data_IF_584887621299
#
_entry.id   IF_584887621299
#
_cell.length_a   1.000
_cell.length_b   1.000
_cell.length_c   1.000
_cell.angle_alpha   90.00
_cell.angle_beta   90.00
_cell.angle_gamma   90.00
#
_symmetry.space_group_name_H-M   'P 1'
#
loop_
_entity.id
_entity.type
_entity.pdbx_description
1 polymer ?
#
# COMPACT_ATOMS: atom_id res chain seq x y z
N UNK A 1 -9.58 -5.48 11.48
CA UNK A 1 -9.58 -6.53 10.71
C UNK A 1 -8.12 -6.44 10.12
N UNK A 2 -7.06 -7.61 10.28
CA UNK A 2 -5.58 -7.43 10.18
C UNK A 2 -5.73 -8.08 8.77
N UNK A 3 -5.16 -7.47 7.40
CA UNK A 3 -4.78 -8.10 6.18
C UNK A 3 -2.94 -7.89 6.18
N UNK A 4 -2.18 -9.15 5.97
CA UNK A 4 -1.39 -8.81 4.76
C UNK A 4 -1.53 -9.40 3.97
N UNK A 5 -0.27 -8.92 2.79
CA UNK A 5 -0.35 -9.10 1.79
C UNK A 5 1.10 -8.38 0.93
N UNK A 6 0.97 -8.35 -0.42
CA UNK A 6 2.27 -8.01 -0.80
C UNK A 6 1.18 -6.88 -2.14
N UNK A 7 2.16 -5.79 -2.16
CA UNK A 7 2.08 -4.37 -2.95
C UNK A 7 1.78 -4.50 -4.32
N UNK A 8 0.48 -5.15 -4.81
CA UNK A 8 0.70 -5.88 -6.60
C UNK A 8 0.56 -4.66 -7.64
N UNK A 9 0.25 -3.24 -7.53
CA UNK A 9 0.12 -2.42 -7.65
C UNK A 9 -0.70 -1.08 -7.34
N UNK A 10 -0.52 0.12 -7.67
CA UNK A 10 -1.05 1.89 -7.40
C UNK A 10 -1.78 1.99 -8.63
N UNK A 11 -2.55 2.93 -8.21
CA UNK A 11 -2.98 3.55 -9.08
C UNK A 11 -3.56 5.35 -8.18
N UNK A 12 -3.11 6.49 -9.38
CA UNK A 12 -3.43 7.40 -8.33
C UNK A 12 -3.89 8.20 -9.54
N UNK A 13 -5.27 9.00 -8.15
CA UNK A 13 -6.01 9.50 -8.73
C UNK A 13 -6.51 10.98 -7.88
N UNK A 14 -5.79 12.04 -8.73
CA UNK A 14 -5.50 13.18 -8.62
C UNK A 14 -6.11 13.88 -6.63
N UNK A 15 -6.64 13.20 -5.74
CA UNK A 15 -6.34 12.99 -4.60
C UNK A 15 -6.12 12.42 -3.83
N UNK A 16 -6.30 10.88 -4.69
CA UNK A 16 -6.58 9.93 -3.97
C UNK A 16 -5.63 8.79 -4.46
N UNK A 17 -4.86 7.90 -3.82
CA UNK A 17 -4.24 6.59 -4.16
C UNK A 17 -4.81 5.41 -3.92
N UNK A 18 -4.39 4.61 -4.68
CA UNK A 18 -5.22 3.21 -4.54
C UNK A 18 -4.13 1.98 -4.40
N UNK A 19 -3.77 1.23 -3.53
CA UNK A 19 -3.12 0.47 -3.46
C UNK A 19 -3.78 -0.85 -3.70
N UNK A 20 -3.02 -1.67 -4.60
CA UNK A 20 -3.67 -2.99 -4.36
C UNK A 20 -2.87 -3.74 -3.94
N UNK A 21 -3.39 -5.32 -2.66
CA UNK A 21 -2.97 -5.74 -1.95
C UNK A 21 -2.86 -7.27 -2.13
N UNK A 22 -2.29 -8.03 -2.89
CA UNK A 22 -2.15 -9.67 -2.87
C UNK A 22 -1.97 -10.40 -1.58
N UNK A 23 -3.29 -10.81 -1.54
CA UNK A 23 -3.41 -11.58 -0.14
C UNK A 23 -2.78 -13.06 -0.35
N UNK A 24 -2.11 -13.91 0.53
CA UNK A 24 -2.05 -15.13 0.69
C UNK A 24 -3.27 -16.04 0.06
N UNK A 25 -4.18 -15.71 0.35
CA UNK A 25 -5.43 -16.83 -0.19
C UNK A 25 -5.49 -16.11 -1.65
N UNK A 26 -5.16 -15.32 -2.77
CA UNK A 26 -5.69 -15.20 -3.85
C UNK A 26 -6.41 -14.07 -4.17
N UNK A 27 -6.73 -13.34 -2.92
CA UNK A 27 -7.32 -12.28 -3.01
C UNK A 27 -7.00 -10.87 -3.14
N UNK A 28 -7.23 -10.13 -3.97
CA UNK A 28 -6.48 -8.45 -4.37
C UNK A 28 -7.79 -7.64 -3.48
N UNK A 29 -7.28 -7.11 -2.64
CA UNK A 29 -7.94 -6.22 -1.67
C UNK A 29 -7.49 -4.47 -2.00
N UNK A 30 -8.37 -3.41 -2.60
CA UNK A 30 -7.90 -2.35 -3.19
C UNK A 30 -7.87 -1.20 -1.54
N UNK A 31 -6.62 -0.61 -0.92
CA UNK A 31 -6.61 0.22 -0.04
C UNK A 31 -6.60 1.35 -0.18
N UNK A 32 -7.66 2.10 -0.06
CA UNK A 32 -7.41 3.85 -0.38
C UNK A 32 -6.84 4.57 0.46
N UNK A 33 -5.87 5.46 -0.10
CA UNK A 33 -5.35 6.44 0.70
C UNK A 33 -4.98 7.92 0.42
N UNK A 34 -5.15 8.81 0.86
CA UNK A 34 -5.41 10.13 0.80
C UNK A 34 -3.52 10.51 0.31
N UNK A 35 -3.64 11.32 -1.11
CA UNK A 35 -2.56 11.70 -1.20
C UNK A 35 -1.39 12.14 -0.27
N UNK A 36 -1.71 13.03 0.68
CA UNK A 36 -1.21 13.18 1.41
C UNK A 36 -0.40 12.34 2.69
N UNK A 37 -0.69 11.25 3.11
CA UNK A 37 -1.05 10.47 3.64
C UNK A 37 0.13 9.36 3.06
N UNK A 38 0.10 9.33 1.27
CA UNK A 38 0.79 8.42 0.93
C UNK A 38 2.09 8.93 0.64
N UNK A 39 1.99 10.43 0.91
CA UNK A 39 3.51 11.19 0.40
C UNK A 39 3.78 10.79 1.55
N UNK A 40 3.53 10.94 3.20
CA UNK A 40 4.18 10.71 4.41
C UNK A 40 4.64 9.27 4.18
N UNK A 41 3.91 8.77 4.00
CA UNK A 41 4.40 6.77 3.65
C UNK A 41 5.86 7.28 3.31
N UNK A 42 6.12 7.39 1.68
CA UNK A 42 6.81 7.99 1.07
C UNK A 42 8.18 8.16 1.42
N UNK A 43 7.65 9.21 2.18
CA UNK A 43 9.03 10.12 3.08
C UNK A 43 9.87 9.14 3.82
N UNK A 44 8.97 8.53 4.67
CA UNK A 44 9.31 7.45 5.53
C UNK A 44 10.18 6.39 5.53
N UNK A 45 9.50 5.81 4.00
CA UNK A 45 10.30 4.74 3.50
C UNK A 45 12.10 5.17 2.94
N UNK A 46 11.72 6.09 2.43
CA UNK A 46 12.71 6.70 1.54
C UNK A 46 12.55 6.37 0.75
N UNK A 47 11.24 6.08 -0.81
CA UNK A 47 11.13 5.04 -1.58
C UNK A 47 10.36 6.68 -2.86
N UNK A 48 10.49 5.47 -3.58
CA UNK A 48 9.59 6.14 -4.90
C UNK A 48 8.57 5.41 -5.31
N UNK A 49 7.30 5.67 -5.54
CA UNK A 49 5.79 4.96 -5.68
C UNK A 49 6.01 3.56 -6.43
N UNK A 50 7.27 3.18 -7.58
CA UNK A 50 7.04 1.93 -8.15
C UNK A 50 8.03 1.05 -7.38
N UNK A 51 8.96 1.83 -6.07
CA UNK A 51 9.36 0.73 -5.26
C UNK A 51 8.63 0.35 -4.47
N UNK A 52 7.63 0.87 -4.42
CA UNK A 52 6.75 -0.24 -3.11
C UNK A 52 6.48 -1.58 -4.25
N UNK A 53 6.11 -1.66 -5.27
CA UNK A 53 5.55 -2.99 -5.64
C UNK A 53 6.54 -3.85 -5.27
N UNK A 54 5.80 -5.25 -4.69
CA UNK A 54 6.63 -6.53 -4.55
C UNK A 54 6.52 -6.55 -2.87
N UNK A 55 6.25 -5.15 -2.21
CA UNK A 55 6.42 -4.95 -0.67
C UNK A 55 5.66 -5.98 -0.19
N UNK A 56 6.19 -6.42 1.50
CA UNK A 56 5.19 -7.41 2.61
C UNK A 56 4.72 -6.24 3.29
N UNK A 57 2.95 -6.09 3.28
CA UNK A 57 3.02 -5.37 4.38
C UNK A 57 1.70 -6.11 4.97
N UNK A 58 1.34 -5.44 6.23
CA UNK A 58 0.02 -5.44 7.11
C UNK A 58 -0.84 -4.32 7.39
N UNK A 59 -2.06 -4.26 6.65
CA UNK A 59 -3.25 -3.15 7.05
C UNK A 59 -4.29 -3.55 7.89
N UNK A 60 -4.42 -2.75 8.66
CA UNK A 60 -5.60 -2.30 9.71
C UNK A 60 -6.18 -1.37 10.18
N UNK A 61 -6.53 -0.90 8.87
CA UNK A 61 -6.24 1.18 8.92
C UNK A 61 -5.71 1.67 8.41
N UNK A 62 -4.05 1.62 8.91
CA UNK A 62 -2.89 1.87 8.83
C UNK A 62 -2.14 0.60 8.25
N UNK A 63 -1.55 0.86 6.83
CA UNK A 63 -0.29 0.11 6.51
C UNK A 63 1.05 0.02 6.67
N UNK A 64 1.34 -1.21 7.59
CA UNK A 64 2.85 -1.01 8.43
C UNK A 64 3.63 -1.90 7.14
N UNK A 65 4.63 -1.80 6.76
CA UNK A 65 5.66 -2.55 5.98
C UNK A 65 6.26 -3.47 7.08
N UNK A 66 6.27 -4.41 6.75
CA UNK A 66 7.20 -6.05 7.44
C UNK A 66 8.29 -6.29 7.01
N UNK A 67 8.70 -5.75 5.86
CA UNK A 67 10.10 -6.31 5.29
C UNK A 67 11.14 -4.93 5.09
#
# INVERSE_FOLDING_TARGET
>A
MNVAGTIAGLRDYSSLVLLFLDTEDGRVIPVPMELRAFQHLLEGEARRPDELIGRCVSYDGDLTFLD
#
